data_IF_653614397551
#
_entry.id   IF_653614397551
#
_cell.length_a   1.000
_cell.length_b   1.000
_cell.length_c   1.000
_cell.angle_alpha   90.00
_cell.angle_beta   90.00
_cell.angle_gamma   90.00
#
_symmetry.space_group_name_H-M   'P 1'
#
loop_
_entity.id
_entity.type
_entity.pdbx_description
1 polymer ?
#
# COMPACT_ATOMS: atom_id res chain seq x y z
N UNK A 1 5.34 13.89 -30.84
CA UNK A 1 6.13 13.85 -29.15
C UNK A 1 5.44 12.68 -28.75
N UNK A 2 6.49 12.08 -27.96
CA UNK A 2 5.66 10.49 -27.05
C UNK A 2 5.98 10.91 -25.79
N UNK A 3 4.70 10.04 -25.57
CA UNK A 3 3.92 10.50 -23.86
C UNK A 3 5.78 9.90 -23.31
N UNK A 4 6.14 10.44 -22.29
CA UNK A 4 6.78 10.05 -21.08
C UNK A 4 6.28 9.02 -20.89
N UNK A 5 7.77 8.23 -20.43
CA UNK A 5 7.59 6.59 -19.55
C UNK A 5 8.46 7.08 -18.54
N UNK A 6 8.82 6.78 -16.89
CA UNK A 6 9.75 6.62 -16.12
C UNK A 6 10.83 5.75 -16.46
N UNK A 7 11.64 5.69 -15.93
CA UNK A 7 13.00 4.29 -16.36
C UNK A 7 13.03 4.40 -14.79
N UNK A 8 13.55 3.01 -14.62
CA UNK A 8 13.36 2.18 -13.09
C UNK A 8 14.93 2.80 -12.32
N UNK A 9 15.78 3.14 -13.11
CA UNK A 9 16.67 3.55 -12.30
C UNK A 9 16.83 5.01 -12.27
N UNK A 10 16.05 5.98 -12.92
CA UNK A 10 16.14 7.64 -12.55
C UNK A 10 14.29 7.54 -11.66
N UNK A 11 13.79 6.34 -10.96
CA UNK A 11 13.16 6.58 -10.01
C UNK A 11 13.47 6.87 -8.69
N UNK A 12 12.91 8.07 -7.93
CA UNK A 12 13.14 7.95 -7.13
C UNK A 12 11.99 7.79 -5.99
N UNK A 13 12.52 6.88 -4.81
CA UNK A 13 11.31 6.30 -3.96
C UNK A 13 12.00 7.17 -2.32
N UNK A 14 10.77 7.42 -1.94
CA UNK A 14 10.81 8.53 -0.58
C UNK A 14 10.53 7.16 0.81
N UNK A 15 10.54 7.46 1.99
CA UNK A 15 10.33 6.49 2.74
C UNK A 15 9.01 7.21 3.82
N UNK A 16 7.86 6.31 3.97
CA UNK A 16 6.74 7.05 4.62
C UNK A 16 6.62 6.01 5.79
N UNK A 17 6.41 6.75 7.04
CA UNK A 17 6.11 6.21 7.96
C UNK A 17 4.26 6.42 8.25
N UNK A 18 3.82 4.97 8.66
CA UNK A 18 2.25 4.74 8.99
C UNK A 18 1.99 4.22 9.81
N UNK A 19 1.43 5.23 10.86
CA UNK A 19 0.99 4.73 12.23
C UNK A 19 -0.39 3.86 11.70
N UNK A 20 -0.98 2.69 12.22
CA UNK A 20 -1.75 2.33 11.96
C UNK A 20 -3.01 1.81 12.86
N UNK A 21 -2.63 2.24 14.19
CA UNK A 21 -3.15 2.59 15.18
C UNK A 21 -4.84 3.48 15.00
N UNK A 22 -5.77 2.39 15.47
CA UNK A 22 -7.30 2.89 15.33
C UNK A 22 -7.76 3.37 14.22
N UNK A 23 -7.18 3.16 12.68
CA UNK A 23 -7.03 2.94 11.46
C UNK A 23 -8.29 1.82 11.30
N UNK A 24 -8.98 1.87 9.70
CA UNK A 24 -9.53 0.44 9.76
C UNK A 24 -8.73 0.23 8.22
N UNK A 25 -8.41 -1.65 8.65
CA UNK A 25 -8.12 -1.95 8.30
C UNK A 25 -7.79 -2.13 6.34
N UNK A 26 -8.99 -2.04 6.25
CA UNK A 26 -8.99 -1.96 4.47
C UNK A 26 -9.18 -0.31 3.22
N UNK A 27 -9.69 0.13 4.69
CA UNK A 27 -9.04 2.23 4.20
C UNK A 27 -8.05 2.42 4.09
N UNK A 28 -6.64 1.73 4.94
CA UNK A 28 -5.90 1.92 5.26
C UNK A 28 -5.13 1.38 4.14
N UNK A 29 -5.13 0.04 4.24
CA UNK A 29 -4.32 -1.04 3.11
C UNK A 29 -4.60 -0.68 1.58
N UNK A 30 -5.99 0.11 1.06
CA UNK A 30 -6.23 0.88 -0.17
C UNK A 30 -5.21 2.06 -0.46
N UNK A 31 -5.22 2.48 0.26
CA UNK A 31 -4.73 3.69 0.57
C UNK A 31 -2.63 3.47 0.15
N UNK A 32 -2.44 2.66 1.15
CA UNK A 32 -0.72 2.17 1.34
C UNK A 32 -0.30 1.32 -0.45
N UNK A 33 -1.59 0.35 -0.52
CA UNK A 33 -1.18 0.17 -2.12
C UNK A 33 -1.41 0.94 -3.15
N UNK A 34 -2.21 2.29 -3.28
CA UNK A 34 -1.90 3.19 -4.23
C UNK A 34 -0.56 3.76 -4.02
N UNK A 35 -0.36 4.10 -3.14
CA UNK A 35 1.42 4.58 -2.56
C UNK A 35 2.18 3.76 -2.93
N UNK A 36 2.52 2.19 -2.96
CA UNK A 36 3.55 1.80 -3.33
C UNK A 36 3.14 1.27 -4.79
N UNK A 37 2.05 1.25 -5.42
CA UNK A 37 2.30 1.46 -7.07
C UNK A 37 2.65 2.82 -7.39
N UNK A 38 2.91 3.76 -6.73
CA UNK A 38 3.28 5.47 -6.99
C UNK A 38 2.17 5.28 -7.75
N UNK A 39 0.64 5.25 -7.98
CA UNK A 39 -0.18 6.07 -8.50
C UNK A 39 -0.33 7.53 -8.18
N UNK A 40 0.19 8.33 -6.83
CA UNK A 40 -0.32 9.18 -6.99
C UNK A 40 1.28 10.12 -7.56
N UNK A 41 2.02 9.86 -7.84
CA UNK A 41 3.12 10.45 -8.43
C UNK A 41 2.75 10.69 -9.99
N UNK A 42 3.07 12.02 -10.37
CA UNK A 42 2.50 12.42 -11.71
C UNK A 42 3.42 11.08 -13.38
N UNK A 43 4.47 10.98 -12.31
CA UNK A 43 5.24 9.92 -13.38
C UNK A 43 4.67 8.58 -13.16
N UNK A 44 3.70 8.28 -12.79
CA UNK A 44 3.02 6.97 -13.02
C UNK A 44 3.34 6.25 -14.10
N UNK A 45 3.77 5.05 -14.63
CA UNK A 45 3.82 4.40 -15.47
C UNK A 45 3.45 3.29 -14.98
N UNK A 46 2.94 2.02 -15.50
CA UNK A 46 2.45 1.18 -15.21
C UNK A 46 3.30 -0.25 -15.34
N UNK A 47 4.17 -0.38 -16.44
CA UNK A 47 5.14 -1.53 -16.23
C UNK A 47 6.90 -1.40 -15.29
N UNK A 48 6.41 0.02 -14.57
CA UNK A 48 7.76 0.66 -13.63
C UNK A 48 7.32 0.45 -12.23
N UNK A 49 8.35 0.05 -11.21
CA UNK A 49 7.93 0.30 -9.95
C UNK A 49 8.18 2.14 -9.79
N UNK A 50 6.68 2.82 -9.59
CA UNK A 50 6.93 3.79 -9.27
C UNK A 50 6.75 4.77 -7.62
N UNK A 51 6.82 3.64 -7.00
CA UNK A 51 6.20 3.69 -5.26
C UNK A 51 6.89 4.40 -4.41
N UNK A 52 6.81 4.37 -3.49
CA UNK A 52 7.57 4.65 -2.01
C UNK A 52 7.36 3.50 -1.14
N UNK A 53 8.63 3.73 -0.31
CA UNK A 53 8.84 2.86 0.47
C UNK A 53 7.35 3.07 1.79
N UNK A 54 7.47 2.08 2.46
CA UNK A 54 5.67 2.38 3.34
C UNK A 54 6.43 1.25 4.47
N UNK A 55 6.85 1.98 6.14
CA UNK A 55 6.96 1.50 6.94
C UNK A 55 5.24 1.56 7.82
N UNK A 56 4.99 0.60 7.89
CA UNK A 56 3.43 0.51 9.30
C UNK A 56 4.21 0.05 10.69
N UNK A 57 3.61 1.13 11.39
CA UNK A 57 3.73 0.59 12.77
C UNK A 57 2.66 0.42 14.00
N UNK A 58 2.47 -0.08 14.88
CA UNK A 58 1.25 -0.54 15.53
C UNK A 58 0.07 -1.52 15.39
N UNK A 59 0.61 -2.01 13.91
CA UNK A 59 -0.53 -2.46 13.12
C UNK A 59 -1.17 -3.82 13.61
N UNK A 60 -1.06 -4.48 14.97
CA UNK A 60 -1.68 -4.55 16.39
C UNK A 60 -2.87 -4.35 16.38
N UNK A 61 -2.82 -3.10 16.46
CA UNK A 61 -3.68 -1.86 16.99
C UNK A 61 -4.87 -1.55 15.99
N UNK A 62 -4.92 -2.33 15.11
CA UNK A 62 -5.71 -1.94 14.06
C UNK A 62 -6.94 -1.91 13.97
N UNK A 63 -8.01 -1.48 13.37
CA UNK A 63 -9.68 -1.45 13.57
C UNK A 63 -10.38 -2.36 12.23
N UNK A 64 -11.21 -3.39 12.56
CA UNK A 64 -12.48 -3.95 11.84
C UNK A 64 -13.48 -3.67 12.45
N UNK A 65 -14.16 -3.37 11.33
CA UNK A 65 -15.86 -3.21 11.31
C UNK A 65 -16.96 -4.11 11.93
N UNK A 66 -17.95 -3.98 12.57
CA UNK A 66 -18.42 -5.16 12.72
C UNK A 66 -18.19 -6.31 13.65
N UNK A 67 -18.86 -7.56 13.58
CA UNK A 67 -18.42 -8.62 14.40
C UNK A 67 -17.10 -9.46 13.31
N UNK A 68 -16.35 -8.84 12.42
CA UNK A 68 -15.19 -9.26 11.44
C UNK A 68 -14.27 -9.69 12.85
N UNK A 69 -14.11 -9.00 13.68
CA UNK A 69 -12.74 -9.48 14.74
C UNK A 69 -13.24 -10.70 14.94
N UNK A 70 -14.14 -11.27 15.29
CA UNK A 70 -14.28 -12.66 15.42
C UNK A 70 -14.72 -14.13 14.26
N UNK A 71 -15.35 -13.30 13.12
CA UNK A 71 -15.83 -14.07 12.32
C UNK A 71 -15.41 -14.14 10.80
N UNK A 72 -14.23 -13.47 10.87
CA UNK A 72 -13.39 -13.32 9.95
C UNK A 72 -12.33 -14.36 9.60
N UNK A 73 -12.69 -15.17 8.45
CA UNK A 73 -11.59 -16.72 8.52
C UNK A 73 -10.36 -16.40 7.83
N UNK A 74 -9.55 -16.72 7.31
CA UNK A 74 -8.29 -16.59 6.81
C UNK A 74 -7.86 -18.04 6.18
N UNK A 75 -8.49 -18.58 5.06
CA UNK A 75 -8.12 -20.37 4.98
C UNK A 75 -7.00 -19.87 4.06
N UNK A 76 -6.00 -21.23 4.09
CA UNK A 76 -4.61 -21.61 3.42
C UNK A 76 -4.57 -23.45 3.67
N UNK A 77 -4.17 -23.13 2.05
CA UNK A 77 -3.89 -24.63 1.96
C UNK A 77 -2.68 -25.37 1.88
N UNK A 78 -2.08 -26.42 2.60
CA UNK A 78 -0.79 -26.46 2.52
C UNK A 78 0.11 -26.83 0.86
N UNK A 79 -0.83 -26.92 0.02
CA UNK A 79 -0.30 -28.29 -0.92
C UNK A 79 -0.67 -29.74 -0.09
#
# INVERSE_FOLDING_TARGET
MKTFSAKSHEVQHDWILVDAADKVLGRLASQIASRLRGKHKAIYTPHVDTGDFVVVVNADKLRVTGNKAQDKMYYRHTG
#
